data_IF_800619706019
#
_entry.id   IF_800619706019
#
_cell.length_a   1.000
_cell.length_b   1.000
_cell.length_c   1.000
_cell.angle_alpha   90.00
_cell.angle_beta   90.00
_cell.angle_gamma   90.00
#
_symmetry.space_group_name_H-M   'P 1'
#
loop_
_entity.id
_entity.type
_entity.pdbx_description
1 polymer ?
#
# COMPACT_ATOMS: atom_id res chain seq x y z
N UNK A 1 17.20 -8.79 -7.97
CA UNK A 1 15.87 -7.47 -7.72
C UNK A 1 16.10 -7.18 -6.44
N UNK A 2 16.30 -6.02 -5.75
CA UNK A 2 16.46 -5.61 -4.58
C UNK A 2 14.91 -5.45 -4.04
N UNK A 3 15.09 -4.64 -2.93
CA UNK A 3 13.78 -4.42 -1.97
C UNK A 3 12.90 -3.28 -2.65
N UNK A 4 13.53 -2.69 -3.46
CA UNK A 4 13.23 -1.05 -3.67
C UNK A 4 12.58 -1.24 -5.29
N UNK A 5 13.21 -2.13 -6.12
CA UNK A 5 12.77 -2.54 -7.15
C UNK A 5 11.93 -3.34 -7.20
N UNK A 6 11.35 -4.53 -6.37
CA UNK A 6 10.67 -5.28 -5.85
C UNK A 6 9.41 -4.27 -5.62
N UNK A 7 9.38 -3.30 -4.69
CA UNK A 7 8.30 -2.78 -4.45
C UNK A 7 7.75 -1.38 -5.41
N UNK A 8 8.64 -1.77 -6.47
CA UNK A 8 8.55 0.02 -7.76
C UNK A 8 7.10 -1.43 -8.65
N UNK A 9 7.86 -2.61 -9.04
CA UNK A 9 7.13 -3.31 -9.70
C UNK A 9 5.68 -4.34 -9.43
N UNK A 10 5.55 -3.85 -7.78
CA UNK A 10 4.39 -3.88 -7.17
C UNK A 10 3.34 -2.93 -7.10
N UNK A 11 4.23 -1.89 -6.90
CA UNK A 11 3.19 -0.49 -7.56
C UNK A 11 2.66 -0.05 -8.44
N UNK A 12 3.70 -0.16 -9.65
CA UNK A 12 3.13 0.03 -10.68
C UNK A 12 2.16 -1.32 -11.49
N UNK A 13 2.19 -2.44 -10.87
CA UNK A 13 0.97 -3.24 -11.30
C UNK A 13 -0.27 -2.99 -10.50
N UNK A 14 -0.22 -2.14 -9.34
CA UNK A 14 -1.23 -2.20 -8.48
C UNK A 14 -2.12 -0.96 -9.04
N UNK A 15 -1.49 0.13 -8.91
CA UNK A 15 -1.37 1.52 -9.51
C UNK A 15 -2.24 1.62 -11.11
N UNK A 16 -1.53 0.56 -11.70
CA UNK A 16 -2.46 0.32 -12.92
C UNK A 16 -3.42 0.28 -12.89
N UNK A 17 -4.35 -0.37 -11.88
CA UNK A 17 -6.00 -0.72 -12.07
C UNK A 17 -6.24 0.48 -11.75
N UNK A 18 -6.50 1.47 -11.36
CA UNK A 18 -6.97 2.50 -10.97
C UNK A 18 -7.41 3.41 -12.68
N UNK A 19 -6.81 3.16 -13.65
CA UNK A 19 -6.43 3.85 -14.80
C UNK A 19 -6.09 5.08 -14.82
N UNK A 20 -5.42 5.64 -13.51
CA UNK A 20 -4.79 6.58 -13.50
C UNK A 20 -5.62 7.22 -11.98
N UNK A 21 -4.57 7.96 -11.36
CA UNK A 21 -4.49 8.85 -9.96
C UNK A 21 -4.47 10.39 -10.00
N UNK A 22 -5.53 11.23 -9.16
CA UNK A 22 -5.06 12.06 -9.42
C UNK A 22 -3.71 12.67 -8.64
N UNK A 23 -3.31 13.51 -9.32
CA UNK A 23 -2.00 14.09 -8.20
C UNK A 23 -1.85 14.37 -6.72
N UNK A 24 -2.72 15.26 -6.21
CA UNK A 24 -3.39 15.50 -5.33
C UNK A 24 -3.72 14.16 -4.17
N UNK A 25 -3.69 13.04 -4.67
CA UNK A 25 -4.03 11.80 -3.77
C UNK A 25 -2.91 10.84 -4.12
N UNK A 26 -2.08 10.71 -5.05
CA UNK A 26 -1.04 9.84 -5.51
C UNK A 26 -0.22 9.16 -4.44
N UNK A 27 0.17 10.43 -3.63
CA UNK A 27 0.81 10.36 -2.20
C UNK A 27 0.32 9.43 -1.25
N UNK A 28 -1.09 9.79 -1.06
CA UNK A 28 -2.26 8.65 -0.13
C UNK A 28 -1.71 7.27 -0.63
N UNK A 29 -2.00 7.19 -2.26
CA UNK A 29 -2.26 5.87 -3.11
C UNK A 29 -0.75 4.98 -2.78
N UNK A 30 0.08 5.75 -2.99
CA UNK A 30 1.45 5.25 -2.97
C UNK A 30 1.74 4.81 -1.49
N UNK A 31 1.46 6.01 -0.17
CA UNK A 31 1.56 5.17 1.15
C UNK A 31 0.93 3.77 1.47
N UNK A 32 -0.36 4.11 1.07
CA UNK A 32 -1.64 2.08 1.08
C UNK A 32 -0.82 1.79 -0.02
N UNK A 33 0.12 1.76 -1.10
CA UNK A 33 0.88 0.72 -1.29
C UNK A 33 1.86 0.14 -0.93
N UNK A 34 2.98 0.86 0.30
CA UNK A 34 3.77 0.80 0.62
C UNK A 34 3.28 -0.04 1.62
N UNK A 35 2.19 0.43 2.53
CA UNK A 35 1.60 -0.36 3.57
C UNK A 35 1.14 -1.71 3.34
N UNK A 36 0.43 -2.42 2.20
CA UNK A 36 0.37 -3.42 1.37
C UNK A 36 1.50 -4.10 1.30
N UNK A 37 2.35 -3.84 0.55
CA UNK A 37 3.93 -3.99 -0.08
C UNK A 37 4.51 -4.67 1.36
N UNK A 38 4.73 -4.32 2.54
CA UNK A 38 5.13 -4.44 3.56
C UNK A 38 4.31 -5.72 4.67
N UNK A 39 3.30 -5.36 4.49
CA UNK A 39 2.05 -6.40 4.88
C UNK A 39 1.78 -7.37 4.06
N UNK A 40 2.83 -7.60 2.91
CA UNK A 40 1.89 -8.81 1.56
C UNK A 40 1.38 -10.14 1.80
N UNK A 41 2.36 -10.87 3.19
CA UNK A 41 1.86 -12.12 3.73
C UNK A 41 1.21 -11.88 4.66
N UNK A 42 0.56 -10.78 5.56
CA UNK A 42 -0.13 -10.97 6.52
C UNK A 42 -1.59 -11.04 6.17
N UNK A 43 -2.48 -11.27 7.11
CA UNK A 43 -3.77 -11.26 7.23
C UNK A 43 -4.01 -9.33 7.24
N UNK A 44 -4.05 -8.62 5.96
CA UNK A 44 -4.53 -7.37 5.96
C UNK A 44 -5.53 -6.55 6.80
N UNK A 45 -6.86 -7.52 6.93
CA UNK A 45 -7.91 -7.13 7.85
C UNK A 45 -7.28 -6.97 9.17
N UNK A 46 -7.02 -7.76 9.82
CA UNK A 46 -6.17 -8.50 10.73
C UNK A 46 -5.28 -7.25 10.98
N UNK A 47 -4.41 -6.91 10.43
CA UNK A 47 -3.42 -6.42 10.61
C UNK A 47 -4.23 -4.56 10.59
N UNK A 48 -4.98 -4.15 10.14
CA UNK A 48 -5.68 -3.22 9.97
C UNK A 48 -6.66 -3.11 11.20
N UNK A 49 -7.53 -4.03 11.78
CA UNK A 49 -8.11 -3.78 12.92
C UNK A 49 -7.22 -3.72 14.17
N UNK A 50 -6.16 -4.11 14.32
CA UNK A 50 -5.03 -3.76 15.35
C UNK A 50 -4.18 -2.46 15.25
N UNK A 51 -4.24 -2.03 14.21
CA UNK A 51 -3.99 -0.61 13.56
C UNK A 51 -4.95 0.58 14.49
N UNK A 52 -6.01 0.50 14.06
CA UNK A 52 -7.45 0.71 14.54
C UNK A 52 -7.58 0.74 16.00
N UNK A 53 -7.33 0.05 16.89
CA UNK A 53 -7.50 -0.61 18.12
C UNK A 53 -6.69 0.12 18.82
N UNK A 54 -5.00 0.77 18.45
CA UNK A 54 -3.84 0.81 18.91
C UNK A 54 -4.13 2.68 18.78
N UNK A 55 -4.60 2.93 17.40
CA UNK A 55 -4.61 4.22 16.93
C UNK A 55 -5.80 4.30 16.96
N UNK A 56 -6.88 4.94 17.73
CA UNK A 56 -8.65 5.32 17.59
C UNK A 56 -8.45 6.57 16.65
N UNK A 57 -9.17 6.34 15.66
CA UNK A 57 -9.62 7.55 14.85
C UNK A 57 -10.03 8.72 15.44
#
# INVERSE_FOLDING_TARGET
INGIESFWSFAKRRLAKFNGVPEHTFYLHLKETEFRFNHRRDNLYHRILKLLRLNPL
#
